data_IF_208511224058
#
_entry.id   IF_208511224058
#
_cell.length_a   1.000
_cell.length_b   1.000
_cell.length_c   1.000
_cell.angle_alpha   90.00
_cell.angle_beta   90.00
_cell.angle_gamma   90.00
#
_symmetry.space_group_name_H-M   'P 1'
#
loop_
_entity.id
_entity.type
_entity.pdbx_description
1 polymer ?
#
# COMPACT_ATOMS: atom_id res chain seq x y z
N UNK A 1 -19.01 33.36 13.04
CA UNK A 1 -19.07 32.53 12.32
C UNK A 1 -18.37 31.28 13.41
N UNK A 2 -19.00 30.33 14.13
CA UNK A 2 -18.26 29.27 14.83
C UNK A 2 -16.88 28.48 14.20
N UNK A 3 -15.80 28.56 14.14
CA UNK A 3 -15.26 27.76 13.84
C UNK A 3 -14.99 26.64 14.05
N UNK A 4 -15.38 25.60 13.50
CA UNK A 4 -15.64 24.28 14.36
C UNK A 4 -13.77 23.76 13.97
N UNK A 5 -13.15 23.43 15.09
CA UNK A 5 -11.28 23.13 15.26
C UNK A 5 -11.09 21.52 14.34
N UNK A 6 -10.87 21.28 13.60
CA UNK A 6 -9.96 20.54 12.78
C UNK A 6 -8.90 19.88 13.75
N UNK A 7 -8.78 18.75 13.90
CA UNK A 7 -7.17 18.35 15.02
C UNK A 7 -6.90 16.47 14.33
N UNK A 8 -5.69 16.57 14.08
CA UNK A 8 -4.98 15.03 13.79
C UNK A 8 -4.05 15.42 14.65
N UNK A 9 -3.35 13.69 14.92
CA UNK A 9 -2.50 13.41 16.09
C UNK A 9 -1.59 12.93 14.72
N UNK A 10 -1.78 12.80 13.43
CA UNK A 10 -0.80 11.90 12.53
C UNK A 10 -0.79 10.06 13.02
N UNK A 11 -0.23 9.54 12.20
CA UNK A 11 0.11 8.41 12.25
C UNK A 11 0.65 7.17 13.40
N UNK A 12 0.59 5.78 13.27
CA UNK A 12 1.08 4.83 13.94
C UNK A 12 1.26 5.17 15.41
N UNK A 13 -0.07 5.79 16.35
CA UNK A 13 -0.01 5.92 17.96
C UNK A 13 1.82 7.12 18.63
N UNK A 14 2.03 7.63 17.77
CA UNK A 14 3.10 8.49 18.18
C UNK A 14 2.95 9.78 18.92
N UNK A 15 1.73 10.20 18.65
CA UNK A 15 0.84 11.75 19.59
C UNK A 15 -0.18 11.13 19.74
N UNK A 16 -0.84 11.25 21.23
CA UNK A 16 -2.04 11.52 22.29
C UNK A 16 -2.22 12.88 22.02
N UNK A 17 -3.68 13.49 21.29
CA UNK A 17 -4.38 14.72 21.02
C UNK A 17 -5.11 14.62 22.34
N UNK A 18 -4.32 16.19 23.08
CA UNK A 18 -5.38 16.71 24.30
C UNK A 18 -5.99 17.58 23.58
N UNK A 19 -7.48 17.81 23.96
CA UNK A 19 -8.07 19.38 23.70
C UNK A 19 -8.83 19.11 24.60
N UNK A 20 -8.45 20.67 25.06
CA UNK A 20 -9.29 21.32 26.14
C UNK A 20 -10.52 22.26 25.52
N UNK A 21 -11.76 21.68 25.44
CA UNK A 21 -13.09 22.88 25.08
C UNK A 21 -13.67 23.67 26.67
N UNK A 22 -13.83 25.14 26.18
CA UNK A 22 -14.12 26.06 27.34
C UNK A 22 -15.53 26.41 26.73
N UNK A 23 -16.46 26.42 27.41
CA UNK A 23 -18.09 26.70 26.98
C UNK A 23 -18.00 27.98 28.21
N UNK A 24 -18.20 29.68 27.67
CA UNK A 24 -18.83 30.21 28.26
C UNK A 24 -20.32 30.21 28.45
N UNK A 25 -20.78 31.66 29.55
CA UNK A 25 -22.24 31.26 30.14
C UNK A 25 -23.07 32.01 28.81
N UNK A 26 -23.05 32.69 27.68
CA UNK A 26 -23.01 32.67 26.33
C UNK A 26 -22.82 31.77 25.23
N UNK A 27 -22.55 30.76 25.54
CA UNK A 27 -22.05 29.44 24.96
C UNK A 27 -20.88 29.29 23.90
N UNK A 28 -20.32 30.41 23.66
CA UNK A 28 -19.01 31.03 23.13
C UNK A 28 -18.25 29.77 23.22
N UNK A 29 -17.54 29.28 22.40
CA UNK A 29 -16.33 28.16 22.64
C UNK A 29 -15.09 28.66 22.68
N UNK A 30 -13.76 28.26 23.32
CA UNK A 30 -12.46 28.63 23.38
C UNK A 30 -12.00 27.27 23.41
N UNK A 31 -11.52 26.79 22.71
CA UNK A 31 -10.20 25.53 22.68
C UNK A 31 -8.78 25.65 22.58
N UNK A 32 -8.05 24.81 23.20
CA UNK A 32 -6.70 24.53 23.05
C UNK A 32 -6.48 22.90 22.59
N UNK A 33 -5.68 22.69 22.18
CA UNK A 33 -4.78 21.68 21.65
C UNK A 33 -3.61 21.51 21.71
N UNK A 34 -3.35 20.94 22.45
CA UNK A 34 -1.56 20.03 21.93
C UNK A 34 -1.47 18.67 21.61
N UNK A 35 -0.10 17.94 21.16
CA UNK A 35 0.13 16.37 20.90
C UNK A 35 0.96 16.58 22.32
N UNK A 36 0.84 15.20 22.72
CA UNK A 36 1.29 14.61 23.67
C UNK A 36 2.04 13.56 23.66
N UNK A 37 3.53 13.24 22.86
CA UNK A 37 4.50 12.37 22.49
C UNK A 37 3.98 11.05 22.95
N UNK A 38 4.37 9.97 22.71
CA UNK A 38 3.86 8.25 22.77
C UNK A 38 5.01 8.02 22.96
N UNK A 39 5.34 7.66 24.04
CA UNK A 39 7.21 7.25 24.02
C UNK A 39 7.24 6.64 25.41
N UNK A 40 8.55 6.68 25.98
CA UNK A 40 8.75 5.29 27.05
C UNK A 40 8.83 6.33 28.45
N UNK A 41 8.51 7.25 28.38
CA UNK A 41 8.27 8.39 29.39
C UNK A 41 6.87 8.26 30.08
N UNK A 42 5.81 7.06 29.27
CA UNK A 42 4.58 7.03 30.02
C UNK A 42 4.43 5.15 30.43
N UNK A 43 5.65 4.40 29.89
CA UNK A 43 5.93 3.10 30.78
C UNK A 43 5.38 3.25 31.79
N UNK A 44 5.94 4.11 32.42
CA UNK A 44 5.38 4.02 34.44
C UNK A 44 4.28 4.04 34.58
N UNK A 45 3.02 4.44 33.55
CA UNK A 45 1.60 4.73 33.89
C UNK A 45 1.12 3.34 32.91
N UNK A 46 1.88 2.44 32.43
CA UNK A 46 0.75 1.09 31.79
C UNK A 46 0.05 0.53 32.89
N UNK A 47 -1.20 0.38 32.34
CA UNK A 47 -2.17 -0.54 33.42
C UNK A 47 -1.66 -1.64 33.09
N UNK A 48 -1.42 -2.24 34.65
CA UNK A 48 -1.03 -3.59 34.77
C UNK A 48 -1.60 -5.36 33.69
N UNK A 49 -2.96 -4.61 33.67
CA UNK A 49 -4.04 -5.96 33.29
C UNK A 49 -3.94 -6.13 31.87
N UNK A 50 -3.76 -4.21 31.42
CA UNK A 50 -3.14 -4.56 29.91
C UNK A 50 -1.70 -4.85 29.58
N UNK A 51 -0.94 -3.96 30.16
CA UNK A 51 0.51 -5.17 29.93
C UNK A 51 0.84 -6.23 29.78
N UNK A 52 0.01 -6.89 30.76
CA UNK A 52 0.11 -8.99 31.20
C UNK A 52 -0.51 -9.05 29.89
N UNK A 53 -2.08 -8.59 29.64
CA UNK A 53 -2.63 -9.20 28.35
C UNK A 53 -1.48 -9.47 27.08
N UNK A 54 -1.66 -7.98 26.55
CA UNK A 54 -0.71 -7.91 25.90
C UNK A 54 0.56 -8.62 25.51
N UNK A 55 1.03 -8.50 26.43
CA UNK A 55 2.48 -10.12 27.17
C UNK A 55 1.99 -10.93 26.56
N UNK A 56 1.00 -11.43 27.04
CA UNK A 56 0.40 -12.77 26.89
C UNK A 56 0.26 -12.86 24.98
N UNK A 57 -0.49 -12.21 24.32
CA UNK A 57 -0.26 -12.46 23.04
C UNK A 57 1.03 -11.81 22.10
N UNK A 58 1.70 -11.73 22.54
CA UNK A 58 3.42 -11.23 22.10
C UNK A 58 3.93 -12.13 21.80
N UNK A 59 3.58 -13.10 22.89
CA UNK A 59 4.71 -14.16 23.54
C UNK A 59 3.84 -15.34 22.25
N UNK A 60 3.04 -15.15 21.70
CA UNK A 60 2.10 -16.32 21.62
C UNK A 60 2.59 -15.95 19.83
N UNK A 61 2.34 -14.66 19.13
CA UNK A 61 3.11 -14.36 18.16
C UNK A 61 4.28 -14.49 17.66
N UNK A 62 5.48 -14.48 18.56
CA UNK A 62 6.80 -14.19 18.73
C UNK A 62 7.07 -15.02 17.68
N UNK A 63 6.88 -16.30 17.85
CA UNK A 63 7.51 -17.83 17.18
C UNK A 63 7.45 -17.76 16.49
N UNK A 64 5.58 -17.84 15.56
CA UNK A 64 5.33 -17.47 14.37
C UNK A 64 6.38 -16.40 13.44
N UNK A 65 6.06 -14.97 14.27
CA UNK A 65 6.12 -13.76 13.63
C UNK A 65 8.06 -13.68 13.14
N UNK A 66 9.29 -13.93 14.39
CA UNK A 66 10.25 -14.28 13.88
C UNK A 66 10.40 -15.67 13.22
N UNK A 67 9.88 -16.00 12.49
CA UNK A 67 10.50 -17.04 11.29
C UNK A 67 10.90 -16.09 10.94
N UNK A 68 12.45 -16.80 10.09
CA UNK A 68 13.03 -16.51 8.83
C UNK A 68 12.62 -16.91 7.67
N UNK A 69 11.90 -16.20 6.73
CA UNK A 69 11.35 -16.59 5.42
C UNK A 69 12.98 -16.35 4.45
N UNK A 70 13.34 -16.08 4.36
CA UNK A 70 14.46 -15.52 3.57
C UNK A 70 15.18 -14.31 3.67
N UNK A 71 16.86 -14.50 2.99
CA UNK A 71 17.44 -13.46 3.01
C UNK A 71 17.21 -12.21 1.77
N UNK A 72 17.58 -11.18 2.50
CA UNK A 72 17.36 -10.11 1.35
C UNK A 72 19.09 -9.55 1.10
N UNK A 73 19.90 -9.59 -0.05
CA UNK A 73 21.38 -9.30 0.31
C UNK A 73 21.42 -7.10 -0.06
N UNK A 74 20.20 -6.91 -0.50
CA UNK A 74 20.46 -5.47 -0.30
C UNK A 74 19.16 -4.66 -0.04
N UNK A 75 18.59 -4.20 1.25
CA UNK A 75 17.72 -3.31 1.50
C UNK A 75 16.75 -3.00 0.05
N UNK A 76 15.35 -3.47 0.08
CA UNK A 76 14.00 -3.35 -0.87
C UNK A 76 13.56 -1.73 -0.39
N UNK A 77 13.51 -0.95 -0.96
CA UNK A 77 13.28 0.81 -0.26
C UNK A 77 12.19 0.58 -1.30
N UNK A 78 10.82 2.19 -0.41
CA UNK A 78 9.96 2.20 -1.24
C UNK A 78 10.77 3.77 -2.61
N UNK A 79 9.96 4.55 -3.08
CA UNK A 79 10.20 5.03 -3.89
C UNK A 79 9.17 5.81 -4.70
N UNK A 80 9.28 6.69 -5.75
CA UNK A 80 8.36 7.70 -6.21
C UNK A 80 9.40 8.29 -7.88
N UNK A 81 9.23 7.99 -8.71
CA UNK A 81 8.18 6.84 -9.49
C UNK A 81 8.14 5.54 -9.44
N UNK A 82 9.58 4.92 -8.95
CA UNK A 82 9.75 3.51 -8.32
C UNK A 82 10.90 3.69 -7.58
N UNK A 83 10.36 2.20 -7.12
CA UNK A 83 11.54 1.94 -6.03
C UNK A 83 11.99 0.60 -5.82
N UNK A 84 12.55 0.02 -5.45
CA UNK A 84 12.79 -1.65 -5.15
C UNK A 84 12.34 -2.64 -5.20
N UNK A 85 11.53 -2.20 -3.87
CA UNK A 85 10.51 -2.87 -3.20
C UNK A 85 9.40 -3.03 -4.12
N UNK A 86 8.69 -1.58 -4.20
CA UNK A 86 7.61 -1.51 -5.36
C UNK A 86 8.11 -2.78 -6.51
N UNK A 87 8.91 -3.07 -7.27
CA UNK A 87 9.07 -3.68 -8.47
C UNK A 87 9.17 -4.60 -7.87
N UNK A 88 10.03 -5.13 -6.66
CA UNK A 88 9.78 -6.24 -6.00
C UNK A 88 8.57 -7.06 -6.06
N UNK A 89 7.61 -6.07 -5.54
CA UNK A 89 5.91 -7.09 -4.56
C UNK A 89 5.77 -7.32 -6.59
N UNK A 90 5.75 -6.48 -7.27
CA UNK A 90 4.95 -6.50 -8.87
C UNK A 90 5.61 -8.01 -9.67
N UNK A 91 6.80 -7.73 -9.28
CA UNK A 91 7.24 -9.06 -10.06
C UNK A 91 7.06 -10.51 -9.15
N UNK A 92 7.05 -10.22 -7.83
CA UNK A 92 6.30 -11.36 -7.02
C UNK A 92 4.81 -11.68 -7.36
N UNK A 93 4.02 -10.79 -7.83
CA UNK A 93 2.96 -11.16 -8.38
C UNK A 93 2.50 -11.42 -9.59
N UNK A 94 3.77 -11.21 -10.52
CA UNK A 94 3.45 -12.11 -11.79
C UNK A 94 3.55 -13.72 -11.25
N UNK A 95 4.84 -13.98 -10.78
CA UNK A 95 5.15 -15.27 -10.40
C UNK A 95 4.19 -15.94 -9.43
N UNK A 96 3.54 -15.25 -8.69
CA UNK A 96 2.38 -15.83 -7.77
C UNK A 96 1.19 -15.78 -8.66
N UNK A 97 0.85 -15.00 -9.65
CA UNK A 97 -0.08 -15.45 -10.47
C UNK A 97 -0.83 -16.68 -10.83
N UNK A 98 0.34 -17.53 -11.36
CA UNK A 98 0.41 -18.57 -12.16
C UNK A 98 -0.11 -19.92 -10.95
N UNK A 99 0.42 -19.66 -9.86
CA UNK A 99 0.06 -20.61 -8.98
C UNK A 99 -1.22 -20.35 -8.34
N UNK A 100 -1.88 -18.95 -8.35
CA UNK A 100 -3.08 -18.72 -7.71
C UNK A 100 -4.30 -18.65 -8.92
N UNK A 101 -4.29 -18.15 -10.29
CA UNK A 101 -4.76 -18.33 -11.55
C UNK A 101 -4.74 -19.48 -12.37
N UNK A 102 -3.60 -20.10 -12.48
CA UNK A 102 -2.66 -21.21 -13.27
C UNK A 102 -2.39 -20.09 -14.60
N UNK A 103 -2.03 -19.20 -14.79
CA UNK A 103 -2.32 -17.70 -15.82
C UNK A 103 -1.34 -17.11 -15.60
N UNK A 104 0.21 -17.14 -16.61
CA UNK A 104 0.96 -16.31 -16.51
C UNK A 104 0.70 -14.88 -17.29
N UNK A 105 0.56 -13.44 -16.09
CA UNK A 105 0.38 -12.45 -16.87
C UNK A 105 0.87 -11.91 -17.76
N UNK A 106 0.59 -10.65 -18.62
CA UNK A 106 1.35 -10.22 -19.64
C UNK A 106 2.08 -8.82 -18.38
N UNK A 107 1.47 -8.06 -17.62
CA UNK A 107 2.19 -7.64 -16.47
C UNK A 107 1.34 -7.37 -14.86
N UNK A 108 1.91 -6.87 -14.26
CA UNK A 108 1.84 -6.80 -12.54
C UNK A 108 1.61 -5.18 -12.23
N UNK A 109 0.51 -4.88 -11.57
CA UNK A 109 0.53 -3.63 -10.86
C UNK A 109 0.47 -3.56 -9.25
N UNK A 110 1.16 -3.14 -8.76
CA UNK A 110 1.41 -3.27 -7.10
C UNK A 110 0.11 -1.57 -6.33
N UNK A 111 0.25 -1.68 -5.39
CA UNK A 111 -0.50 -0.43 -5.26
C UNK A 111 1.01 0.25 -4.15
N UNK A 112 1.32 1.00 -4.63
CA UNK A 112 2.47 1.99 -3.63
C UNK A 112 1.81 2.61 -2.15
N UNK A 113 0.73 2.62 -2.24
CA UNK A 113 0.41 3.14 -0.93
C UNK A 113 0.46 2.30 -0.14
N UNK A 114 -0.08 0.71 -0.69
CA UNK A 114 0.12 -0.54 0.15
C UNK A 114 0.99 -1.23 0.98
N UNK A 115 1.94 -0.40 0.54
CA UNK A 115 3.63 -0.69 0.93
C UNK A 115 4.04 0.11 2.20
N UNK A 116 3.76 -0.71 3.31
CA UNK A 116 3.52 -0.01 4.86
C UNK A 116 5.41 0.23 5.69
N UNK A 117 6.55 -0.80 4.81
CA UNK A 117 7.41 -0.78 5.64
C UNK A 117 8.54 -0.96 4.55
N UNK A 118 10.03 -0.76 4.59
CA UNK A 118 10.78 -1.40 3.38
C UNK A 118 11.36 -2.38 4.28
N UNK A 119 11.88 -3.22 3.31
CA UNK A 119 12.51 -4.59 3.51
C UNK A 119 14.16 -4.58 3.82
N UNK A 120 14.73 -4.20 5.03
CA UNK A 120 16.40 -4.33 5.21
C UNK A 120 16.98 -4.92 4.58
N UNK A 121 18.25 -4.68 4.52
CA UNK A 121 19.19 -6.16 3.98
C UNK A 121 19.11 -7.04 5.28
N UNK A 122 19.22 -7.98 4.80
CA UNK A 122 19.41 -9.42 5.82
C UNK A 122 18.57 -10.79 6.37
N UNK A 123 18.41 -11.17 6.65
CA UNK A 123 17.23 -12.10 7.27
C UNK A 123 15.93 -11.67 7.12
N UNK A 124 15.33 -11.96 6.43
CA UNK A 124 13.66 -11.01 6.18
C UNK A 124 12.59 -11.85 7.20
N UNK A 125 12.16 -11.82 8.10
CA UNK A 125 11.22 -12.74 8.85
C UNK A 125 9.86 -12.40 8.09
N UNK A 126 8.76 -13.47 8.68
CA UNK A 126 7.57 -13.27 8.66
C UNK A 126 6.96 -11.71 9.03
N UNK A 127 7.48 -10.72 10.39
CA UNK A 127 7.03 -9.91 10.65
C UNK A 127 7.50 -8.85 9.92
N UNK A 128 8.55 -9.16 9.26
CA UNK A 128 8.37 -7.77 7.89
C UNK A 128 7.89 -7.75 6.77
N UNK A 129 7.82 -9.17 6.46
CA UNK A 129 6.57 -9.15 5.07
C UNK A 129 5.29 -8.23 5.76
N UNK A 130 4.81 -8.94 7.00
CA UNK A 130 3.01 -7.96 7.37
C UNK A 130 3.71 -6.69 7.86
N UNK A 131 4.80 -6.39 8.12
CA UNK A 131 4.79 -4.97 8.23
C UNK A 131 4.92 -4.06 6.60
N UNK A 132 5.23 -4.99 5.83
CA UNK A 132 5.37 -4.23 4.30
C UNK A 132 3.63 -4.36 3.69
N UNK A 133 2.88 -5.66 4.13
CA UNK A 133 1.91 -5.85 3.36
C UNK A 133 0.40 -6.02 4.65
N UNK A 134 0.53 -4.91 5.44
CA UNK A 134 -0.56 -4.91 6.82
C UNK A 134 -1.56 -5.44 6.22
N UNK A 135 -1.96 -5.09 4.98
CA UNK A 135 -3.65 -5.29 4.30
C UNK A 135 -4.21 -6.46 3.88
N UNK A 136 -5.11 -6.85 4.14
CA UNK A 136 -5.73 -8.01 3.68
C UNK A 136 -6.14 -8.13 1.91
N UNK A 137 -5.66 -7.77 1.66
CA UNK A 137 -6.42 -7.18 -0.03
C UNK A 137 -6.04 -8.91 -1.27
N UNK A 138 -6.46 -8.88 -1.47
CA UNK A 138 -6.74 -10.34 -2.48
C UNK A 138 -5.91 -10.10 -3.92
N UNK A 139 -5.48 -10.76 -4.60
CA UNK A 139 -4.79 -10.84 -5.48
C UNK A 139 -6.05 -11.00 -6.59
N UNK A 140 -6.03 -10.26 -8.02
CA UNK A 140 -6.80 -10.34 -8.70
C UNK A 140 -6.90 -9.94 -10.17
N UNK A 141 -6.77 -10.92 -10.77
CA UNK A 141 -6.30 -11.30 -12.53
C UNK A 141 -7.50 -10.07 -13.38
N UNK A 142 -7.01 -9.45 -14.09
CA UNK A 142 -7.86 -8.58 -15.09
C UNK A 142 -7.75 -8.98 -16.13
N UNK A 143 -8.45 -9.12 -17.31
CA UNK A 143 -8.67 -9.06 -18.51
C UNK A 143 -8.64 -7.31 -19.49
N UNK A 144 -7.86 -6.81 -20.04
CA UNK A 144 -8.45 -5.71 -20.27
C UNK A 144 -8.07 -5.49 -21.80
N UNK A 145 -9.20 -4.43 -22.60
CA UNK A 145 -8.25 -4.07 -23.75
C UNK A 145 -7.26 -3.74 -24.03
N UNK A 146 -6.44 -3.33 -24.75
CA UNK A 146 -5.39 -2.55 -25.23
C UNK A 146 -5.92 -0.89 -25.07
N UNK A 147 -6.88 -0.91 -25.39
CA UNK A 147 -7.59 0.27 -25.18
C UNK A 147 -7.64 1.20 -23.87
N UNK A 148 -8.16 -0.13 -22.85
CA UNK A 148 -8.26 0.49 -21.48
C UNK A 148 -7.24 0.16 -20.90
N UNK A 149 -6.12 -0.78 -21.18
CA UNK A 149 -4.64 -0.77 -20.90
C UNK A 149 -4.48 0.51 -20.73
N UNK A 150 -4.34 1.29 -21.80
CA UNK A 150 -3.68 2.63 -22.25
C UNK A 150 -4.20 3.60 -21.65
N UNK A 151 -5.54 3.62 -21.32
CA UNK A 151 -6.46 4.63 -20.31
C UNK A 151 -5.91 4.21 -18.95
N UNK A 152 -6.15 3.31 -18.33
CA UNK A 152 -5.04 2.91 -17.08
C UNK A 152 -4.04 3.64 -16.77
N UNK A 153 -2.91 3.17 -17.93
CA UNK A 153 -1.76 4.10 -17.36
C UNK A 153 -1.95 5.63 -17.61
N UNK A 154 -3.15 6.05 -18.63
CA UNK A 154 -2.92 7.91 -18.70
C UNK A 154 -3.42 8.04 -16.87
N UNK A 155 -4.04 7.18 -16.47
CA UNK A 155 -4.56 8.42 -14.89
C UNK A 155 -2.94 7.82 -14.20
N UNK A 156 -2.27 7.37 -14.79
CA UNK A 156 -0.82 7.15 -13.68
C UNK A 156 0.16 8.35 -13.42
N UNK A 157 -0.58 8.88 -14.85
CA UNK A 157 0.60 10.10 -14.95
C UNK A 157 0.93 11.11 -13.77
N UNK A 158 -0.23 10.99 -12.97
CA UNK A 158 -0.32 11.92 -11.48
C UNK A 158 0.32 10.98 -10.28
N UNK A 159 -0.16 10.28 -10.24
CA UNK A 159 0.22 8.88 -8.75
C UNK A 159 0.78 7.40 -9.82
N UNK A 160 2.11 7.48 -9.99
CA UNK A 160 2.45 6.02 -10.69
C UNK A 160 2.64 5.02 -9.56
N UNK A 161 1.89 4.06 -9.77
CA UNK A 161 1.87 2.57 -8.94
C UNK A 161 3.19 1.43 -9.80
N UNK A 162 3.65 0.68 -8.62
CA UNK A 162 4.95 -0.12 -9.35
C UNK A 162 4.16 -0.96 -9.77
N UNK A 163 4.87 -1.19 -10.81
CA UNK A 163 5.30 -1.99 -12.06
C UNK A 163 6.31 -3.24 -12.11
N UNK A 164 5.84 -4.61 -12.89
CA UNK A 164 6.38 -5.43 -12.69
C UNK A 164 7.75 -5.35 -13.84
N UNK A 165 8.52 -6.02 -14.14
CA UNK A 165 9.35 -6.36 -15.29
C UNK A 165 9.16 -6.21 -16.32
N UNK A 166 9.57 -5.55 -17.29
CA UNK A 166 9.20 -6.09 -18.71
C UNK A 166 8.03 -4.39 -19.21
N UNK A 167 7.65 -3.96 -18.01
CA UNK A 167 7.06 -2.77 -18.22
C UNK A 167 7.92 -1.32 -18.53
N UNK A 168 7.57 -0.61 -19.63
CA UNK A 168 8.15 0.54 -19.60
C UNK A 168 7.02 1.79 -19.64
N UNK A 169 7.50 2.42 -18.70
CA UNK A 169 6.57 4.30 -19.05
C UNK A 169 7.18 4.80 -18.93
N UNK A 170 6.81 5.92 -19.57
CA UNK A 170 7.17 7.40 -19.79
C UNK A 170 6.28 8.17 -19.68
N UNK A 171 6.58 9.48 -18.66
CA UNK A 171 5.63 10.03 -18.31
C UNK A 171 6.62 11.60 -18.80
N UNK A 172 6.23 12.58 -19.14
CA UNK A 172 7.04 14.03 -19.30
C UNK A 172 5.79 15.35 -19.80
N UNK A 173 5.73 16.02 -18.59
CA UNK A 173 5.07 17.16 -18.30
C UNK A 173 3.72 16.63 -18.39
N UNK A 174 3.66 15.60 -17.06
CA UNK A 174 2.49 15.41 -16.43
C UNK A 174 1.58 14.39 -17.13
N UNK A 175 1.89 13.77 -18.23
CA UNK A 175 1.06 13.70 -19.43
C UNK A 175 2.14 11.92 -19.65
N UNK A 176 1.50 10.42 -20.01
CA UNK A 176 1.73 9.50 -20.38
C UNK A 176 2.63 10.11 -21.82
N UNK A 177 3.75 9.40 -22.27
CA UNK A 177 4.26 9.52 -23.58
C UNK A 177 4.32 8.28 -24.29
N UNK A 178 4.61 7.20 -23.66
CA UNK A 178 4.45 6.20 -24.55
C UNK A 178 4.50 5.19 -23.28
N UNK A 179 4.24 3.91 -23.36
CA UNK A 179 4.09 2.68 -22.58
C UNK A 179 4.14 1.35 -23.71
N UNK A 180 5.18 0.35 -23.01
CA UNK A 180 5.57 -0.06 -23.66
C UNK A 180 5.52 -1.97 -22.58
N UNK A 181 4.83 -3.12 -23.30
CA UNK A 181 4.78 -4.19 -22.33
C UNK A 181 5.43 -5.41 -23.36
N UNK A 182 6.51 -6.32 -22.39
CA UNK A 182 7.49 -7.34 -23.10
C UNK A 182 8.09 -6.37 -24.44
N UNK A 183 8.31 -5.06 -24.16
CA UNK A 183 9.62 -4.31 -25.09
C UNK A 183 8.28 -3.76 -26.31
N UNK A 184 7.15 -4.26 -26.60
CA UNK A 184 6.32 -3.99 -27.33
C UNK A 184 5.38 -2.85 -26.98
N UNK A 185 4.99 -1.73 -27.93
CA UNK A 185 4.18 -1.19 -27.59
C UNK A 185 2.42 -1.59 -27.67
N UNK A 186 1.62 -0.92 -27.20
CA UNK A 186 0.56 -1.87 -26.38
C UNK A 186 -0.48 -1.40 -27.43
N UNK A 187 -0.77 -2.88 -27.99
CA UNK A 187 -2.21 -2.73 -29.42
C UNK A 187 -3.05 -2.73 -28.74
N UNK A 188 -3.71 -1.50 -29.01
CA UNK A 188 -5.18 -1.18 -28.68
C UNK A 188 -6.11 -2.40 -28.43
N UNK A 189 -5.94 -3.30 -29.63
CA UNK A 189 -7.13 -4.05 -30.17
C UNK A 189 -6.98 -5.55 -29.30
N UNK A 190 -5.43 -5.73 -28.89
CA UNK A 190 -5.15 -6.67 -28.21
C UNK A 190 -5.61 -7.00 -26.80
N UNK A 191 -5.75 -7.88 -26.08
CA UNK A 191 -6.44 -8.00 -24.74
C UNK A 191 -5.12 -8.46 -23.98
N UNK A 192 -4.31 -7.73 -22.84
CA UNK A 192 -3.83 -8.00 -22.30
C UNK A 192 -4.43 -8.72 -20.71
N UNK A 193 -3.50 -9.57 -19.74
CA UNK A 193 -3.75 -9.86 -18.64
C UNK A 193 -2.84 -8.89 -17.49
N UNK A 194 -3.74 -8.89 -16.90
CA UNK A 194 -2.78 -8.21 -15.32
C UNK A 194 -3.33 -8.63 -14.14
N UNK A 195 -2.38 -8.66 -13.50
CA UNK A 195 -2.31 -9.46 -12.01
C UNK A 195 -1.90 -8.11 -11.61
N UNK A 196 -3.38 -7.47 -9.97
CA UNK A 196 -3.25 -6.62 -8.97
C UNK A 196 -3.95 -7.19 -7.65
N UNK A 197 -4.27 -5.90 -7.07
CA UNK A 197 -5.20 -6.51 -6.11
C UNK A 197 -6.80 -5.60 -5.87
N UNK A 198 -7.25 -6.36 -5.38
CA UNK A 198 -8.87 -5.90 -5.08
C UNK A 198 -8.98 -4.58 -4.78
N UNK A 199 -7.97 -3.72 -4.38
CA UNK A 199 -8.02 -2.50 -3.80
C UNK A 199 -7.56 -1.20 -4.80
N UNK A 200 -7.13 -1.76 -5.92
CA UNK A 200 -6.34 -0.99 -6.72
C UNK A 200 -7.94 -0.42 -7.85
N UNK A 201 -8.59 -1.78 -7.95
CA UNK A 201 -10.05 -2.48 -9.01
C UNK A 201 -11.24 -1.62 -8.15
N UNK A 202 -11.27 -1.71 -7.07
CA UNK A 202 -12.21 -1.26 -6.05
C UNK A 202 -12.39 0.17 -5.73
N UNK A 203 -11.29 1.17 -5.65
CA UNK A 203 -10.81 2.35 -5.48
C UNK A 203 -11.73 3.19 -6.73
N UNK A 204 -12.01 2.89 -7.11
CA UNK A 204 -12.47 3.58 -8.46
C UNK A 204 -11.39 4.92 -8.76
N UNK A 205 -10.17 4.55 -8.67
CA UNK A 205 -8.65 5.85 -9.09
C UNK A 205 -8.64 5.30 -10.54
N UNK A 206 -8.97 4.01 -10.65
CA UNK A 206 -8.39 3.57 -12.27
C UNK A 206 -9.94 3.23 -13.22
N UNK A 207 -10.38 3.89 -14.11
CA UNK A 207 -11.53 3.56 -14.87
C UNK A 207 -11.42 2.15 -15.36
N UNK A 208 -11.76 1.33 -15.13
CA UNK A 208 -12.26 -0.15 -15.79
C UNK A 208 -13.02 -0.20 -16.78
N UNK A 209 -13.76 -0.75 -17.92
CA UNK A 209 -14.66 -0.55 -18.75
C UNK A 209 -15.23 -1.93 -18.47
N UNK A 210 -16.51 -1.64 -19.37
CA UNK A 210 -17.60 -2.98 -19.32
C UNK A 210 -17.39 -4.27 -19.80
N UNK A 211 -16.06 -4.11 -21.20
CA UNK A 211 -15.41 -5.29 -21.17
C UNK A 211 -13.99 -6.08 -19.92
N UNK A 212 -14.05 -5.79 -19.47
CA UNK A 212 -13.03 -6.17 -18.39
C UNK A 212 -13.60 -7.20 -17.58
N UNK A 213 -12.63 -8.61 -18.03
CA UNK A 213 -13.00 -9.96 -17.06
C UNK A 213 -12.44 -9.32 -15.76
N UNK A 214 -12.43 -9.83 -15.16
CA UNK A 214 -12.14 -9.79 -13.24
C UNK A 214 -12.07 -11.45 -12.79
N UNK A 215 -10.99 -11.55 -11.77
CA UNK A 215 -11.00 -13.20 -11.19
C UNK A 215 -10.47 -12.58 -9.71
N UNK A 216 -10.89 -13.16 -8.56
CA UNK A 216 -10.57 -13.01 -7.88
C UNK A 216 -9.86 -13.99 -6.75
N UNK A 217 -8.63 -14.29 -6.21
CA UNK A 217 -8.18 -15.00 -5.60
C UNK A 217 -8.92 -15.78 -3.85
#
# INVERSE_FOLDING_TARGET
GNAVPIVQTGSKGIYLGYMKIHLDKVGKQRFSYRLIPVDSRLDSRIDPAFASKLGYYSEQLKKSMNEVLGYCPSALRKGSPQGTLGNWAADSMVEMCEDVFGVTPDLAICNNGGLRAEIPKGDVTRSDIYAVFPFDNKMTLLELTGTSLLKFFDSMAVNTEPLSAGVRLVIKDGAVKSVSVGGKAIDPKAKYKICTIDYLVESGRYSLDENTSRQDS
#
